data_IF_994744516850
#
_entry.id   IF_994744516850
#
_cell.length_a   1.000
_cell.length_b   1.000
_cell.length_c   1.000
_cell.angle_alpha   90.00
_cell.angle_beta   90.00
_cell.angle_gamma   90.00
#
_symmetry.space_group_name_H-M   'P 1'
#
loop_
_entity.id
_entity.type
_entity.pdbx_description
1 polymer ?
#
# COMPACT_ATOMS: atom_id res chain seq x y z
N UNK A 1 9.66 -13.46 5.87
CA UNK A 1 9.58 -12.12 6.99
C UNK A 1 10.26 -12.31 8.18
N UNK A 2 11.36 -11.82 8.61
CA UNK A 2 12.04 -11.67 9.77
C UNK A 2 11.74 -12.00 11.01
N UNK A 3 12.06 -12.88 12.02
CA UNK A 3 11.47 -12.65 13.65
C UNK A 3 12.17 -11.32 13.84
N UNK A 4 11.11 -9.89 13.91
CA UNK A 4 11.49 -9.16 14.46
C UNK A 4 9.64 -9.30 15.41
N UNK A 5 9.78 -8.38 16.10
CA UNK A 5 8.82 -8.13 17.14
C UNK A 5 8.12 -6.87 16.95
N UNK A 6 8.75 -6.44 15.70
CA UNK A 6 8.24 -4.47 15.53
C UNK A 6 8.71 -4.78 13.85
N UNK A 7 7.17 -4.04 13.58
CA UNK A 7 7.25 -3.58 11.72
C UNK A 7 7.92 -2.37 11.79
N UNK A 8 8.82 -2.91 10.16
CA UNK A 8 9.19 -1.44 9.33
C UNK A 8 8.76 -0.85 8.57
N UNK A 9 8.82 0.58 8.11
CA UNK A 9 7.99 0.90 6.80
C UNK A 9 7.98 -0.02 5.71
N UNK A 10 9.22 -0.73 5.40
CA UNK A 10 9.03 -1.81 4.22
C UNK A 10 7.84 -3.09 4.44
N UNK A 11 7.84 -3.46 5.41
CA UNK A 11 7.02 -4.06 5.62
C UNK A 11 5.18 -4.02 5.45
N UNK A 12 4.86 -2.94 5.90
CA UNK A 12 4.04 -1.87 5.44
C UNK A 12 3.54 -1.96 3.76
N UNK A 13 4.66 -1.10 3.62
CA UNK A 13 5.08 -0.78 2.11
C UNK A 13 4.20 -2.00 0.98
N UNK A 14 5.11 -3.38 1.52
CA UNK A 14 4.89 -4.58 1.08
C UNK A 14 3.58 -4.85 0.64
N UNK A 15 2.73 -5.44 1.71
CA UNK A 15 1.50 -5.73 2.19
C UNK A 15 0.05 -4.78 1.79
N UNK A 16 0.50 -2.90 1.81
CA UNK A 16 -0.14 -2.47 1.67
C UNK A 16 -1.27 -2.46 0.24
N UNK A 17 -0.59 -3.18 -1.02
CA UNK A 17 -1.03 -2.98 -2.21
C UNK A 17 -2.16 -4.07 -2.04
N UNK A 18 -2.46 -5.24 -0.96
CA UNK A 18 -2.86 -6.59 -0.91
C UNK A 18 -3.95 -5.92 -0.13
N UNK A 19 -3.71 -5.64 0.92
CA UNK A 19 -4.67 -5.31 2.07
C UNK A 19 -5.54 -4.16 1.19
N UNK A 20 -5.26 -2.79 0.93
CA UNK A 20 -6.08 -1.75 0.77
C UNK A 20 -6.46 -1.27 -0.88
N UNK A 21 -5.88 -2.37 -1.74
CA UNK A 21 -6.51 -2.30 -3.37
C UNK A 21 -7.85 -2.48 -3.91
N UNK A 22 -8.07 -3.88 -2.77
CA UNK A 22 -9.46 -4.13 -3.17
C UNK A 22 -10.93 -3.34 -2.25
N UNK A 23 -10.03 -2.58 -1.38
CA UNK A 23 -10.64 -0.82 -0.36
C UNK A 23 -10.87 -0.19 -0.87
N UNK A 24 -10.48 0.23 -2.26
CA UNK A 24 -10.06 1.52 -2.81
C UNK A 24 -11.78 1.13 -4.35
N UNK A 25 -12.10 2.36 -3.68
CA UNK A 25 -13.31 2.53 -4.99
C UNK A 25 -12.43 3.66 -5.55
N UNK A 26 -11.95 3.30 -7.34
CA UNK A 26 -11.73 4.28 -8.03
C UNK A 26 -12.66 5.18 -8.76
N UNK A 27 -12.64 6.34 -9.09
CA UNK A 27 -13.68 6.70 -9.83
C UNK A 27 -13.15 6.41 -11.26
N UNK A 28 -13.93 6.13 -12.66
CA UNK A 28 -13.47 6.05 -13.59
C UNK A 28 -12.56 4.66 -14.02
N UNK A 29 -12.61 3.58 -13.60
CA UNK A 29 -11.92 2.33 -13.52
C UNK A 29 -10.99 2.61 -13.95
N UNK A 30 -9.94 3.47 -12.71
CA UNK A 30 -8.86 3.32 -12.63
C UNK A 30 -7.89 2.50 -11.96
N UNK A 31 -7.03 2.06 -12.14
CA UNK A 31 -6.31 0.77 -11.73
C UNK A 31 -5.94 1.27 -10.43
N UNK A 32 -6.60 0.78 -9.27
CA UNK A 32 -6.38 0.94 -7.88
C UNK A 32 -5.27 0.90 -7.22
N UNK A 33 -4.01 -0.35 -7.97
CA UNK A 33 -3.02 -0.90 -7.47
C UNK A 33 -1.66 0.80 -7.95
N UNK A 34 -2.23 1.02 -9.29
CA UNK A 34 -1.31 2.54 -9.17
C UNK A 34 -1.68 3.33 -8.52
N UNK A 35 -2.59 3.89 -8.30
CA UNK A 35 -3.33 4.77 -7.45
C UNK A 35 -2.63 4.48 -5.95
N UNK A 36 -2.69 3.39 -5.27
CA UNK A 36 -2.24 3.13 -4.02
C UNK A 36 -0.77 3.25 -4.20
N UNK A 37 0.35 2.92 -5.08
CA UNK A 37 1.07 3.06 -5.34
C UNK A 37 1.66 4.72 -5.17
N UNK A 38 0.96 5.95 -6.11
CA UNK A 38 1.40 7.05 -5.61
C UNK A 38 1.07 7.55 -4.34
N UNK A 39 -0.32 7.25 -3.56
CA UNK A 39 -0.15 7.51 -2.38
C UNK A 39 0.95 7.02 -1.01
N UNK A 40 0.97 5.43 -1.69
CA UNK A 40 2.00 5.42 -0.67
C UNK A 40 3.85 6.10 -1.18
N UNK A 41 4.06 6.41 -2.59
CA UNK A 41 5.08 7.41 -2.34
C UNK A 41 5.31 8.82 -2.38
N UNK A 42 3.60 9.41 -1.65
CA UNK A 42 3.57 10.86 -1.59
C UNK A 42 3.66 10.53 0.08
N UNK A 43 3.14 10.01 0.95
CA UNK A 43 3.36 10.41 2.43
C UNK A 43 4.18 9.63 2.78
N UNK A 44 5.44 10.86 3.45
CA UNK A 44 6.29 10.61 4.05
C UNK A 44 6.48 9.70 5.42
N UNK A 45 7.06 8.64 5.67
CA UNK A 45 7.33 7.91 7.00
C UNK A 45 8.46 8.71 7.51
#
# INVERSE_FOLDING_TARGET
>A
MEERDYAIDDDVKFVAPHVLAHRLIPASGKDPKAILQRLLDSVPI
#
